data_IF_685406126011
#
_entry.id   IF_685406126011
#
_cell.length_a   1.000
_cell.length_b   1.000
_cell.length_c   1.000
_cell.angle_alpha   90.00
_cell.angle_beta   90.00
_cell.angle_gamma   90.00
#
_symmetry.space_group_name_H-M   'P 1'
#
loop_
_entity.id
_entity.type
_entity.pdbx_description
1 polymer ?
#
# COMPACT_ATOMS: atom_id res chain seq x y z
N UNK A 1 -35.22 -41.86 -31.74
CA UNK A 1 -33.64 -41.02 -31.41
C UNK A 1 -33.63 -40.42 -30.42
N UNK A 2 -32.85 -40.56 -29.64
CA UNK A 2 -32.73 -38.89 -28.61
C UNK A 2 -31.12 -38.34 -29.16
N UNK A 3 -31.71 -36.70 -29.79
CA UNK A 3 -30.44 -36.17 -29.79
C UNK A 3 -29.80 -36.33 -28.31
N UNK A 4 -28.40 -36.64 -28.72
CA UNK A 4 -27.42 -36.21 -27.55
C UNK A 4 -26.83 -34.50 -27.90
N UNK A 5 -27.47 -34.08 -26.10
CA UNK A 5 -27.26 -32.64 -25.61
C UNK A 5 -25.41 -32.66 -25.52
N UNK A 6 -24.69 -32.63 -26.33
CA UNK A 6 -23.20 -31.80 -25.89
C UNK A 6 -23.88 -30.53 -25.65
N UNK A 7 -23.10 -30.30 -24.44
CA UNK A 7 -22.42 -28.92 -24.17
C UNK A 7 -21.42 -28.09 -24.75
N UNK A 8 -21.87 -27.33 -25.37
CA UNK A 8 -20.54 -26.24 -26.04
C UNK A 8 -19.97 -25.67 -25.05
N UNK A 9 -18.60 -26.60 -25.27
CA UNK A 9 -17.28 -25.44 -23.99
C UNK A 9 -17.67 -24.55 -24.45
N UNK A 10 -17.38 -23.21 -22.94
CA UNK A 10 -16.98 -22.13 -23.76
C UNK A 10 -15.91 -21.75 -24.27
N UNK A 11 -16.36 -21.19 -25.42
CA UNK A 11 -15.09 -21.07 -26.67
C UNK A 11 -14.32 -19.51 -26.15
N UNK A 12 -13.12 -20.15 -25.09
CA UNK A 12 -12.17 -18.58 -24.53
C UNK A 12 -11.75 -18.41 -25.91
N UNK A 13 -11.56 -17.59 -26.42
CA UNK A 13 -10.94 -17.24 -28.00
C UNK A 13 -9.64 -16.85 -27.52
N UNK A 14 -8.10 -17.12 -27.80
CA UNK A 14 -7.25 -16.87 -27.50
C UNK A 14 -6.77 -15.57 -27.36
N UNK A 15 -7.19 -14.74 -27.64
CA UNK A 15 -7.71 -13.09 -27.14
C UNK A 15 -7.86 -12.85 -25.85
N UNK A 16 -8.76 -13.49 -25.50
CA UNK A 16 -8.81 -13.28 -23.81
C UNK A 16 -7.94 -13.57 -22.82
N UNK A 17 -7.24 -15.31 -23.08
CA UNK A 17 -6.31 -15.22 -22.38
C UNK A 17 -4.76 -14.50 -22.27
N UNK A 18 -4.64 -13.78 -23.23
CA UNK A 18 -2.92 -13.17 -23.67
C UNK A 18 -3.90 -11.85 -22.76
N UNK A 19 -4.95 -11.17 -23.12
CA UNK A 19 -5.34 -9.85 -22.16
C UNK A 19 -5.40 -10.54 -20.19
N UNK A 20 -5.96 -11.38 -20.62
CA UNK A 20 -5.74 -11.96 -18.86
C UNK A 20 -4.55 -11.92 -18.12
N UNK A 21 -3.52 -12.68 -19.08
CA UNK A 21 -2.04 -12.99 -18.77
C UNK A 21 -1.21 -11.09 -18.59
N UNK A 22 -1.51 -10.49 -19.56
CA UNK A 22 -1.37 -8.74 -19.60
C UNK A 22 -1.65 -8.48 -18.34
N UNK A 23 -2.67 -8.42 -17.58
CA UNK A 23 -3.44 -8.23 -16.74
C UNK A 23 -3.22 -8.33 -15.47
N UNK A 24 -2.39 -9.46 -15.41
CA UNK A 24 -2.05 -10.62 -13.80
C UNK A 24 -0.49 -9.64 -14.18
N UNK A 25 0.57 -9.62 -15.12
CA UNK A 25 1.72 -9.20 -15.43
C UNK A 25 1.72 -7.16 -14.83
N UNK A 26 0.69 -6.65 -15.16
CA UNK A 26 0.29 -5.29 -14.71
C UNK A 26 -0.06 -4.99 -13.25
N UNK A 27 -0.50 -6.25 -12.80
CA UNK A 27 -0.89 -6.25 -11.49
C UNK A 27 0.36 -6.73 -10.62
N UNK A 28 1.17 -7.50 -11.07
CA UNK A 28 2.31 -8.06 -10.25
C UNK A 28 3.43 -6.64 -10.31
N UNK A 29 3.55 -5.88 -11.66
CA UNK A 29 4.60 -5.31 -11.80
C UNK A 29 4.21 -3.56 -10.65
N UNK A 30 2.93 -3.40 -10.36
CA UNK A 30 2.32 -2.65 -9.69
C UNK A 30 2.16 -3.11 -7.59
N UNK A 31 2.13 -4.42 -7.94
CA UNK A 31 2.80 -4.81 -6.62
C UNK A 31 4.23 -4.88 -6.27
N UNK A 32 5.27 -5.07 -6.95
CA UNK A 32 6.92 -4.81 -7.29
C UNK A 32 7.17 -3.58 -6.83
N UNK A 33 6.66 -2.50 -7.49
CA UNK A 33 7.07 -1.06 -7.17
C UNK A 33 5.88 -0.76 -5.94
N UNK A 34 5.23 -0.89 -5.56
CA UNK A 34 4.52 -0.59 -4.10
C UNK A 34 5.35 -1.15 -3.27
N UNK A 35 5.68 -2.47 -2.82
CA UNK A 35 6.76 -2.91 -1.92
C UNK A 35 7.96 -2.06 -2.05
N UNK A 36 8.81 -1.46 -2.64
CA UNK A 36 9.71 -0.43 -2.98
C UNK A 36 9.17 0.77 -2.61
N UNK A 37 8.48 1.80 -2.52
CA UNK A 37 7.90 2.61 -1.92
C UNK A 37 6.86 2.43 -0.58
N UNK A 38 6.85 1.15 -0.29
CA UNK A 38 6.17 1.36 0.79
C UNK A 38 7.32 1.19 2.17
N UNK A 39 8.41 0.39 1.60
CA UNK A 39 9.85 0.35 2.40
C UNK A 39 10.22 2.05 1.94
N UNK A 40 10.12 2.61 1.35
CA UNK A 40 10.90 4.16 1.35
C UNK A 40 9.96 4.92 2.55
N UNK A 41 8.93 4.77 2.75
CA UNK A 41 7.81 5.56 3.70
C UNK A 41 8.10 5.28 4.95
N UNK A 42 7.80 3.76 5.34
CA UNK A 42 8.55 3.32 6.36
C UNK A 42 9.68 3.57 6.69
N UNK A 43 10.57 3.54 6.14
CA UNK A 43 12.22 4.44 6.53
C UNK A 43 11.93 6.13 7.28
N UNK A 44 11.28 6.52 6.08
CA UNK A 44 11.04 7.84 6.44
C UNK A 44 10.41 8.34 7.43
N UNK A 45 9.39 7.18 7.96
CA UNK A 45 8.25 7.33 9.31
C UNK A 45 9.34 7.00 10.30
N UNK A 46 10.10 5.95 10.33
CA UNK A 46 10.76 5.86 11.83
C UNK A 46 11.99 6.93 11.69
N UNK A 47 12.91 7.51 10.96
CA UNK A 47 13.44 8.48 10.85
C UNK A 47 12.62 9.65 11.99
N UNK A 48 11.74 10.29 10.97
CA UNK A 48 10.25 11.08 11.46
C UNK A 48 10.29 10.93 12.97
N UNK A 49 9.68 9.77 13.56
CA UNK A 49 10.15 9.64 14.76
C UNK A 49 10.94 9.85 15.87
N UNK A 50 12.00 9.15 15.51
CA UNK A 50 13.18 9.44 15.69
C UNK A 50 13.38 10.94 16.35
N UNK A 51 13.75 11.53 15.10
CA UNK A 51 13.57 12.70 15.27
C UNK A 51 12.63 13.59 16.06
N UNK A 52 11.52 13.06 16.42
CA UNK A 52 10.20 13.21 17.37
C UNK A 52 10.60 12.77 18.59
N UNK A 53 11.00 12.20 19.21
CA UNK A 53 11.45 11.19 20.28
C UNK A 53 12.26 12.29 20.55
N UNK A 54 13.45 12.39 20.22
CA UNK A 54 14.72 13.36 20.42
C UNK A 54 14.28 14.82 20.62
N UNK A 55 13.30 15.36 19.74
CA UNK A 55 12.97 16.61 20.39
C UNK A 55 11.79 17.08 21.75
N UNK A 56 11.76 16.06 21.97
CA UNK A 56 10.49 15.51 23.25
C UNK A 56 11.82 15.69 24.57
N UNK A 57 12.90 14.29 24.17
CA UNK A 57 13.81 14.58 25.25
C UNK A 57 14.80 16.04 25.44
N UNK A 58 14.91 16.53 24.80
CA UNK A 58 15.41 18.21 24.14
C UNK A 58 14.12 18.68 25.02
N UNK A 59 13.21 18.75 24.76
CA UNK A 59 12.29 19.78 25.83
C UNK A 59 12.62 19.78 27.38
N UNK A 60 12.41 18.23 27.86
CA UNK A 60 12.29 17.63 29.26
C UNK A 60 13.32 18.74 30.00
N UNK A 61 14.68 19.25 29.44
CA UNK A 61 15.34 20.25 30.06
C UNK A 61 15.30 21.63 30.01
N UNK A 62 14.66 22.27 28.97
CA UNK A 62 14.06 23.20 28.88
C UNK A 62 12.90 23.95 29.75
N UNK A 63 12.85 25.00 30.06
CA UNK A 63 11.85 25.53 30.57
C UNK A 63 11.11 26.52 29.49
N UNK A 64 9.75 25.82 29.35
CA UNK A 64 8.23 25.87 28.57
C UNK A 64 8.58 27.35 27.84
N UNK A 65 8.44 28.57 29.15
CA UNK A 65 8.37 29.92 28.98
C UNK A 65 9.34 30.80 28.12
N UNK A 66 10.52 30.19 28.45
CA UNK A 66 12.11 30.49 27.18
C UNK A 66 11.43 30.63 26.38
N UNK A 67 12.44 31.43 25.33
CA UNK A 67 12.76 31.15 24.03
C UNK A 67 13.12 30.15 23.68
N UNK A 68 14.11 29.04 24.36
CA UNK A 68 14.37 28.25 23.49
C UNK A 68 13.03 27.10 23.90
N UNK A 69 12.45 27.59 25.11
CA UNK A 69 11.29 26.11 25.18
C UNK A 69 10.50 26.23 24.22
N UNK A 70 10.02 27.40 23.69
CA UNK A 70 8.66 28.30 22.46
C UNK A 70 9.23 27.49 21.57
N UNK A 71 10.58 27.43 20.95
CA UNK A 71 10.77 27.03 19.56
C UNK A 71 10.95 25.56 19.58
N UNK A 72 11.15 25.00 20.83
CA UNK A 72 11.76 23.39 21.27
C UNK A 72 9.85 22.67 21.14
N UNK A 73 8.97 23.34 20.96
CA UNK A 73 7.92 23.53 21.31
C UNK A 73 6.75 23.21 20.09
N UNK A 74 7.38 24.53 19.63
CA UNK A 74 6.61 24.78 17.79
C UNK A 74 8.02 23.48 17.15
N UNK A 75 8.87 23.00 17.41
CA UNK A 75 9.32 21.94 16.99
C UNK A 75 8.86 20.54 17.35
N UNK A 76 8.71 20.45 18.13
CA UNK A 76 7.88 19.59 18.36
C UNK A 76 6.83 19.36 17.70
N UNK A 77 5.46 20.34 17.59
CA UNK A 77 4.07 20.71 17.08
C UNK A 77 4.73 19.68 15.22
N UNK A 78 5.48 20.73 14.68
CA UNK A 78 6.09 20.25 13.51
C UNK A 78 6.11 18.99 13.23
N UNK A 79 7.19 17.96 13.71
CA UNK A 79 7.46 17.17 13.79
C UNK A 79 6.29 15.92 13.70
N UNK A 80 5.72 16.29 15.24
CA UNK A 80 4.21 15.61 15.09
C UNK A 80 3.30 15.42 13.99
N UNK A 81 2.92 16.94 13.49
CA UNK A 81 2.44 16.64 12.53
C UNK A 81 2.96 15.94 10.99
N UNK A 82 4.29 16.01 11.10
CA UNK A 82 4.86 15.54 10.31
C UNK A 82 4.86 13.61 9.82
N UNK A 83 5.27 13.15 11.33
CA UNK A 83 4.84 11.89 11.81
C UNK A 83 3.23 11.17 11.70
N UNK A 84 2.49 12.22 11.88
CA UNK A 84 0.83 11.66 11.58
C UNK A 84 0.68 11.84 9.81
N UNK A 85 1.30 12.73 9.00
CA UNK A 85 1.33 13.09 7.80
C UNK A 85 1.76 11.63 7.22
N UNK A 86 2.95 11.23 7.10
CA UNK A 86 3.92 10.24 7.03
C UNK A 86 3.19 8.90 7.12
N UNK A 87 2.46 8.33 8.40
CA UNK A 87 1.69 7.38 8.96
C UNK A 87 0.05 7.22 8.16
N UNK A 88 -0.25 8.50 8.13
CA UNK A 88 -1.32 8.65 6.74
C UNK A 88 -1.34 8.02 5.64
N UNK A 89 -0.10 8.52 5.19
CA UNK A 89 -0.28 8.28 3.41
C UNK A 89 0.67 6.53 3.57
N UNK A 90 1.07 6.03 4.85
CA UNK A 90 1.53 4.82 4.64
C UNK A 90 0.14 3.91 4.92
N UNK A 91 -0.88 4.35 5.74
CA UNK A 91 -1.65 3.41 6.19
C UNK A 91 -2.91 3.29 4.65
N UNK A 92 -3.03 4.58 4.19
CA UNK A 92 -3.78 4.49 2.79
C UNK A 92 -2.89 3.72 1.86
N UNK A 93 -1.75 3.85 1.58
CA UNK A 93 -1.35 2.91 0.55
C UNK A 93 -1.48 1.38 1.07
N UNK A 94 -1.31 1.02 2.02
CA UNK A 94 -1.44 -0.46 2.66
C UNK A 94 -3.06 -0.84 2.34
N UNK A 95 -4.04 0.19 2.79
CA UNK A 95 -5.20 -0.65 1.94
C UNK A 95 -5.29 -0.45 0.25
N UNK A 96 -4.70 0.16 -0.39
CA UNK A 96 -4.78 0.13 -1.40
C UNK A 96 -4.01 -0.61 -2.11
N UNK A 97 -3.07 -1.37 -1.67
CA UNK A 97 -2.17 -2.52 -1.82
C UNK A 97 -3.09 -3.90 -1.68
N UNK A 98 -3.91 -3.73 -0.19
CA UNK A 98 -4.23 -4.77 0.02
C UNK A 98 -5.92 -5.14 -0.91
N UNK A 99 -6.45 -3.79 -1.06
CA UNK A 99 -7.62 -4.17 -2.14
C UNK A 99 -6.82 -4.71 -3.73
N UNK A 100 -5.96 -3.88 -4.06
CA UNK A 100 -5.41 -4.76 -5.29
C UNK A 100 -4.90 -6.36 -5.18
N UNK A 101 -4.32 -6.57 -4.11
CA UNK A 101 -4.14 -8.08 -3.75
C UNK A 101 -5.47 -8.47 -4.10
N UNK A 102 -6.50 -8.49 -2.92
CA UNK A 102 -7.82 -9.26 -3.19
C UNK A 102 -8.73 -9.17 -5.06
N UNK A 103 -8.37 -8.13 -5.86
CA UNK A 103 -8.74 -7.93 -7.27
C UNK A 103 -7.67 -8.85 -7.78
N UNK A 104 -6.73 -9.08 -7.47
CA UNK A 104 -5.79 -10.16 -8.12
C UNK A 104 -6.45 -11.50 -7.64
N UNK A 105 -6.45 -11.94 -6.79
CA UNK A 105 -6.80 -13.28 -5.82
C UNK A 105 -7.93 -13.76 -7.19
N UNK A 106 -9.30 -12.28 -6.93
CA UNK A 106 -10.52 -12.85 -7.76
C UNK A 106 -10.33 -12.97 -9.02
N UNK A 107 -9.43 -12.20 -9.85
CA UNK A 107 -9.06 -12.71 -11.56
C UNK A 107 -8.30 -14.03 -11.63
N UNK A 108 -7.59 -14.72 -10.66
CA UNK A 108 -6.73 -15.54 -10.38
C UNK A 108 -7.72 -17.03 -10.36
N UNK A 109 -8.93 -16.51 -9.21
CA UNK A 109 -10.09 -17.46 -9.28
C UNK A 109 -10.91 -17.95 -10.24
N UNK A 110 -11.25 -17.00 -11.10
CA UNK A 110 -11.72 -16.73 -12.30
C UNK A 110 -10.88 -17.60 -13.83
N UNK A 111 -10.25 -17.08 -13.77
CA UNK A 111 -9.09 -17.99 -14.75
C UNK A 111 -9.11 -19.56 -14.31
N UNK A 112 -8.91 -20.11 -13.26
CA UNK A 112 -9.08 -21.55 -12.56
C UNK A 112 -10.32 -22.03 -12.86
N UNK A 113 -11.38 -21.36 -12.43
CA UNK A 113 -12.77 -21.95 -13.13
C UNK A 113 -12.96 -21.96 -14.48
N UNK A 114 -12.19 -21.34 -15.28
CA UNK A 114 -12.38 -21.21 -17.05
C UNK A 114 -11.15 -21.98 -17.45
N UNK A 115 -10.20 -22.53 -17.00
CA UNK A 115 -9.36 -23.94 -17.51
C UNK A 115 -9.75 -25.24 -16.74
N UNK A 116 -10.49 -25.19 -16.25
CA UNK A 116 -11.55 -26.21 -15.72
C UNK A 116 -12.96 -26.49 -16.44
#
# INVERSE_FOLDING_TARGET
MSEEFRPKKPNIERTDVHKMHDRAAAAFRVADTAEDSYLEMAAELIDARNMYANAIAEADHLDPVSDKGKKQAERIEQLGQLVAQIQLLLDDDVERTNDKYKQYEALKDQMKRHLN
#
